data_IF_460218293176
#
_entry.id   IF_460218293176
#
_cell.length_a   1.000
_cell.length_b   1.000
_cell.length_c   1.000
_cell.angle_alpha   90.00
_cell.angle_beta   90.00
_cell.angle_gamma   90.00
#
_symmetry.space_group_name_H-M   'P 1'
#
loop_
_entity.id
_entity.type
_entity.pdbx_description
1 polymer ?
#
# COMPACT_ATOMS: atom_id res chain seq x y z
N UNK A 1 22.32 41.94 -5.05
CA UNK A 1 22.81 40.69 -4.31
C UNK A 1 21.80 39.76 -5.02
N UNK A 2 22.51 38.43 -5.08
CA UNK A 2 22.19 37.56 -6.13
C UNK A 2 21.66 36.81 -5.59
N UNK A 3 20.32 36.01 -5.93
CA UNK A 3 19.24 35.06 -5.08
C UNK A 3 19.97 33.96 -5.15
N UNK A 4 20.33 33.37 -3.96
CA UNK A 4 20.71 32.11 -3.31
C UNK A 4 19.53 30.62 -3.90
N UNK A 5 19.43 30.54 -4.97
CA UNK A 5 18.21 29.53 -5.46
C UNK A 5 18.93 28.34 -5.92
N UNK A 6 18.54 27.31 -5.13
CA UNK A 6 19.55 25.78 -5.67
C UNK A 6 19.47 26.14 -7.15
N UNK A 7 20.53 24.83 -7.76
CA UNK A 7 20.55 24.86 -9.17
C UNK A 7 18.63 23.95 -9.76
N UNK A 8 18.25 23.68 -8.88
CA UNK A 8 16.69 23.02 -9.45
C UNK A 8 16.09 24.19 -9.50
N UNK A 9 15.88 24.96 -8.25
CA UNK A 9 15.04 26.52 -8.64
C UNK A 9 15.31 27.20 -9.64
N UNK A 10 16.78 27.46 -9.85
CA UNK A 10 17.65 28.13 -11.21
C UNK A 10 17.29 27.85 -12.43
N UNK A 11 16.86 26.29 -12.11
CA UNK A 11 16.41 25.22 -14.07
C UNK A 11 14.88 25.28 -13.87
N UNK A 12 14.04 25.60 -13.43
CA UNK A 12 12.72 25.66 -12.70
C UNK A 12 12.08 27.30 -13.35
N UNK A 13 12.74 28.39 -12.79
CA UNK A 13 12.69 29.72 -12.48
C UNK A 13 10.92 29.91 -12.34
N UNK A 14 10.62 30.71 -12.99
CA UNK A 14 8.97 30.87 -12.96
C UNK A 14 7.53 29.59 -12.99
N UNK A 15 8.33 28.20 -14.03
CA UNK A 15 7.71 27.26 -13.96
C UNK A 15 7.68 26.03 -12.40
N UNK A 16 8.40 26.83 -11.18
CA UNK A 16 8.57 25.89 -9.76
C UNK A 16 7.11 26.16 -9.36
N UNK A 17 6.66 24.85 -9.34
CA UNK A 17 4.95 24.51 -8.64
C UNK A 17 5.09 25.21 -7.07
N UNK A 18 4.15 26.39 -6.98
CA UNK A 18 3.36 26.48 -5.95
C UNK A 18 3.26 25.67 -4.73
N UNK A 19 3.57 25.88 -3.70
CA UNK A 19 3.45 24.82 -2.72
C UNK A 19 4.08 23.74 -2.44
N UNK A 20 4.66 23.30 -3.49
CA UNK A 20 5.37 22.11 -3.65
C UNK A 20 6.74 22.38 -3.22
N UNK A 21 7.75 21.02 -2.46
CA UNK A 21 8.73 21.28 -2.02
C UNK A 21 9.39 19.99 -2.71
N UNK A 22 10.87 20.27 -3.22
CA UNK A 22 11.48 18.62 -4.01
C UNK A 22 12.83 18.80 -2.92
N UNK A 23 12.34 17.66 -2.47
CA UNK A 23 13.52 16.73 -1.51
C UNK A 23 13.92 15.26 -1.44
N UNK A 24 15.36 15.12 -1.97
CA UNK A 24 16.33 13.81 -1.88
C UNK A 24 15.77 13.34 -0.63
N UNK A 25 16.43 12.47 -0.97
CA UNK A 25 16.85 11.45 0.39
C UNK A 25 17.79 10.83 0.35
N UNK A 26 18.47 10.63 1.44
CA UNK A 26 20.23 10.39 1.92
C UNK A 26 19.97 9.15 1.45
N UNK A 27 21.02 8.68 1.35
CA UNK A 27 21.27 6.87 1.30
C UNK A 27 21.53 6.45 1.92
N UNK A 28 21.47 5.59 2.98
CA UNK A 28 22.39 4.51 4.01
C UNK A 28 23.15 3.32 3.66
N UNK A 29 23.05 2.99 2.50
CA UNK A 29 24.02 2.03 1.78
C UNK A 29 23.17 1.02 1.40
N UNK A 30 22.86 1.29 -0.27
CA UNK A 30 22.27 0.23 -0.57
C UNK A 30 20.41 -0.03 -0.52
N UNK A 31 20.66 1.58 0.09
CA UNK A 31 18.79 1.91 0.25
C UNK A 31 17.98 2.98 -1.04
N UNK A 32 18.82 3.05 -2.27
CA UNK A 32 18.20 3.21 -3.23
C UNK A 32 16.81 2.87 -3.79
N UNK A 33 16.58 1.90 -3.58
CA UNK A 33 15.36 1.00 -4.11
C UNK A 33 14.22 1.90 -3.14
N UNK A 34 14.36 1.61 -1.87
CA UNK A 34 13.56 2.68 -1.00
C UNK A 34 12.93 3.94 -0.90
N UNK A 35 13.75 4.76 -1.22
CA UNK A 35 14.03 6.01 -1.55
C UNK A 35 13.25 6.25 -3.31
N UNK A 36 13.68 5.41 -4.07
CA UNK A 36 12.62 5.17 -5.46
C UNK A 36 11.56 5.34 -4.90
N UNK A 37 10.80 3.98 -4.12
CA UNK A 37 9.42 4.11 -3.79
C UNK A 37 9.14 5.36 -3.00
N UNK A 38 9.61 5.62 -2.24
CA UNK A 38 9.43 6.88 -1.25
C UNK A 38 8.71 7.72 -2.02
N UNK A 39 9.91 8.31 -3.05
CA UNK A 39 9.29 9.43 -4.10
C UNK A 39 8.04 9.29 -4.55
N UNK A 40 8.13 8.21 -5.46
CA UNK A 40 7.21 8.04 -6.07
C UNK A 40 5.50 8.00 -5.43
N UNK A 41 5.19 7.38 -3.99
CA UNK A 41 4.63 7.50 -3.39
C UNK A 41 3.97 8.76 -2.93
N UNK A 42 5.43 9.87 -3.09
CA UNK A 42 5.12 11.16 -1.95
C UNK A 42 4.39 11.95 -2.90
N UNK A 43 4.45 11.81 -4.07
CA UNK A 43 3.95 12.56 -5.64
C UNK A 43 2.85 11.92 -6.10
N UNK A 44 2.56 10.78 -5.65
CA UNK A 44 0.83 10.23 -5.80
C UNK A 44 0.28 10.95 -4.82
N UNK A 45 -0.48 12.39 -5.23
CA UNK A 45 -1.25 13.63 -4.18
C UNK A 45 -2.26 12.75 -3.44
N UNK A 46 -2.84 12.01 -3.68
CA UNK A 46 -4.11 11.68 -3.33
C UNK A 46 -3.98 11.04 -1.95
N UNK A 47 -3.01 10.16 -2.12
CA UNK A 47 -1.92 9.21 -0.94
C UNK A 47 -1.47 10.12 -0.11
N UNK A 48 -0.39 11.11 -0.38
CA UNK A 48 0.01 12.05 0.53
C UNK A 48 -0.92 12.68 1.00
N UNK A 49 -1.99 13.31 0.51
CA UNK A 49 -2.95 14.03 1.44
C UNK A 49 -3.41 13.25 2.45
N UNK A 50 -3.88 12.04 2.04
CA UNK A 50 -4.57 10.79 3.13
C UNK A 50 -3.91 10.76 4.24
N UNK A 51 -2.43 10.53 4.16
CA UNK A 51 -1.40 10.03 4.77
C UNK A 51 -1.38 11.17 6.00
N UNK A 52 -0.87 12.48 5.63
CA UNK A 52 -0.72 13.75 6.17
C UNK A 52 -2.41 14.15 6.74
N UNK A 53 -3.37 13.95 6.83
CA UNK A 53 -4.64 14.04 7.31
C UNK A 53 -4.32 13.64 8.47
N UNK A 54 -4.12 11.48 7.81
CA UNK A 54 -4.21 10.75 9.19
C UNK A 54 -3.37 10.88 10.30
N UNK A 55 -2.27 11.84 9.95
CA UNK A 55 -0.93 11.52 11.30
C UNK A 55 -1.45 13.26 11.83
N UNK A 56 -1.63 14.02 11.48
CA UNK A 56 -2.42 15.19 12.08
C UNK A 56 -3.70 15.03 13.33
N UNK A 57 -4.50 13.95 12.79
CA UNK A 57 -5.52 13.46 13.82
C UNK A 57 -4.99 12.55 14.58
N UNK A 58 -3.84 11.42 14.41
CA UNK A 58 -3.85 10.40 15.03
C UNK A 58 -2.14 11.32 15.96
N UNK A 59 -1.45 12.17 16.02
CA UNK A 59 -0.80 12.76 16.82
C UNK A 59 -1.25 13.24 17.72
N UNK A 60 -2.38 13.76 18.13
CA UNK A 60 -3.42 13.88 19.30
C UNK A 60 -3.78 13.30 20.36
N UNK A 61 -3.23 11.66 19.63
CA UNK A 61 -3.76 10.44 20.93
C UNK A 61 -2.23 10.07 21.71
N UNK A 62 -1.28 10.85 21.78
CA UNK A 62 -0.29 11.13 22.86
C UNK A 62 0.15 9.37 23.25
N UNK A 63 -0.35 8.42 22.62
CA UNK A 63 -0.09 7.09 23.41
C UNK A 63 -0.29 5.76 21.96
N UNK A 64 0.02 6.33 20.20
CA UNK A 64 0.22 5.46 19.39
C UNK A 64 1.72 5.15 19.59
N UNK A 65 1.60 3.83 19.32
CA UNK A 65 2.96 2.97 19.10
C UNK A 65 3.65 3.33 17.62
N UNK A 66 5.13 3.58 17.89
CA UNK A 66 5.64 3.89 16.80
C UNK A 66 5.82 2.18 15.70
N UNK A 67 5.06 3.09 14.33
CA UNK A 67 5.10 1.77 13.84
C UNK A 67 5.52 2.29 12.06
N UNK A 68 5.39 1.80 10.67
CA UNK A 68 5.96 1.97 9.64
C UNK A 68 5.13 3.64 8.81
N UNK A 69 3.77 3.08 9.39
CA UNK A 69 2.71 4.44 9.09
C UNK A 69 3.01 5.53 9.76
N UNK A 70 3.27 5.19 10.69
CA UNK A 70 3.66 6.70 11.47
C UNK A 70 5.10 7.29 10.92
N UNK A 71 6.20 6.42 11.08
CA UNK A 71 7.54 6.93 10.43
C UNK A 71 7.32 7.62 9.24
N UNK A 72 6.66 6.54 8.11
CA UNK A 72 6.22 7.24 6.81
C UNK A 72 5.51 8.35 7.28
N UNK A 73 4.48 8.39 7.08
CA UNK A 73 3.54 9.88 7.89
C UNK A 73 4.44 10.82 8.60
N UNK A 74 5.68 10.70 9.53
CA UNK A 74 6.69 11.79 10.06
C UNK A 74 7.76 12.08 9.09
N UNK A 75 8.20 11.32 7.85
CA UNK A 75 9.17 11.33 7.13
C UNK A 75 8.15 12.63 5.80
N UNK A 76 6.97 12.50 5.50
CA UNK A 76 6.14 12.70 4.19
C UNK A 76 5.55 14.21 4.86
N UNK A 77 5.44 14.62 6.39
CA UNK A 77 5.11 15.93 7.34
C UNK A 77 6.29 16.97 7.09
N UNK A 78 7.77 16.01 7.37
CA UNK A 78 9.03 16.50 7.41
C UNK A 78 9.12 17.38 6.06
N UNK A 79 9.12 16.73 4.83
CA UNK A 79 8.98 17.16 3.49
C UNK A 79 8.31 18.37 3.55
N UNK A 80 6.98 18.29 3.38
CA UNK A 80 6.02 19.09 3.16
C UNK A 80 5.94 20.12 3.87
N UNK A 81 6.78 20.37 5.27
CA UNK A 81 6.53 21.36 6.81
C UNK A 81 7.96 22.33 5.92
N UNK A 82 8.84 21.76 5.10
CA UNK A 82 10.16 22.61 4.75
C UNK A 82 9.92 23.57 4.37
N UNK A 83 10.45 25.17 5.18
CA UNK A 83 10.76 26.25 4.96
C UNK A 83 11.28 26.86 3.33
N UNK A 84 12.69 25.53 3.19
CA UNK A 84 13.31 26.14 1.74
C UNK A 84 12.60 24.85 0.72
N UNK A 85 12.61 25.49 -0.71
CA UNK A 85 11.77 24.68 -1.48
C UNK A 85 12.64 23.38 -1.92
N UNK A 86 13.68 23.38 -2.36
CA UNK A 86 14.42 22.43 -2.05
C UNK A 86 15.60 21.78 -1.25
N UNK A 87 15.69 20.61 -1.08
CA UNK A 87 16.95 20.50 -0.29
C UNK A 87 16.74 18.67 -0.23
N UNK A 88 17.64 18.00 1.21
CA UNK A 88 17.81 16.81 1.33
C UNK A 88 17.37 16.37 2.61
N UNK A 89 16.50 14.83 2.78
CA UNK A 89 16.26 14.96 3.66
C UNK A 89 17.03 13.15 4.02
N UNK A 90 17.29 13.32 5.73
CA UNK A 90 17.33 11.67 5.74
C UNK A 90 16.85 10.63 6.48
N UNK A 91 15.99 9.80 6.17
CA UNK A 91 15.06 8.99 6.40
C UNK A 91 15.65 7.98 7.13
N UNK A 92 16.14 8.00 8.44
CA UNK A 92 17.40 7.74 9.30
C UNK A 92 15.71 6.81 10.17
N UNK A 93 15.11 7.57 10.61
CA UNK A 93 13.21 6.75 11.48
C UNK A 93 13.33 5.13 11.00
N UNK A 94 12.21 6.30 9.35
CA UNK A 94 11.64 5.06 8.30
C UNK A 94 12.78 3.67 7.99
N UNK A 95 14.18 3.90 7.79
CA UNK A 95 14.61 3.11 7.55
C UNK A 95 14.95 2.20 8.95
N UNK A 96 15.14 2.60 9.97
CA UNK A 96 15.54 1.77 11.06
C UNK A 96 14.30 0.99 11.42
N UNK A 97 13.02 1.57 11.74
CA UNK A 97 12.13 0.99 11.45
C UNK A 97 11.76 -0.11 10.17
N UNK A 98 11.61 0.58 8.90
CA UNK A 98 11.47 -1.11 8.17
C UNK A 98 12.74 -1.77 8.56
N UNK A 99 13.95 -1.91 8.38
CA UNK A 99 14.85 -2.57 9.46
C UNK A 99 14.79 -3.92 10.16
N UNK A 100 13.92 -2.86 11.65
CA UNK A 100 13.73 -4.04 12.45
C UNK A 100 12.39 -4.48 12.44
N UNK A 101 11.24 -4.38 11.26
CA UNK A 101 10.27 -4.87 10.98
C UNK A 101 10.36 -6.05 9.92
N UNK A 102 11.07 -5.90 8.87
CA UNK A 102 11.41 -7.32 7.55
C UNK A 102 12.82 -7.74 7.84
N UNK A 103 12.98 -8.62 7.85
CA UNK A 103 14.19 -9.29 7.95
C UNK A 103 15.22 -9.53 6.57
N UNK A 104 14.64 -9.25 5.62
CA UNK A 104 14.69 -9.36 3.81
C UNK A 104 15.79 -8.03 4.26
N UNK A 105 14.91 -6.64 4.22
CA UNK A 105 15.67 -5.31 4.54
C UNK A 105 16.97 -5.07 5.30
N UNK A 106 16.70 -5.63 6.29
CA UNK A 106 18.14 -5.58 7.45
C UNK A 106 19.75 -5.32 7.09
N UNK A 107 19.77 -6.34 5.84
CA UNK A 107 21.16 -6.30 5.13
C UNK A 107 21.28 -4.79 4.77
N UNK A 108 22.74 -5.24 3.73
CA UNK A 108 23.18 -3.42 3.49
C UNK A 108 23.34 -4.10 1.77
N UNK A 109 22.39 -4.80 1.17
CA UNK A 109 22.68 -5.02 0.01
C UNK A 109 21.08 -4.45 -0.87
N UNK A 110 21.26 -4.04 -2.30
CA UNK A 110 20.45 -4.18 -2.68
C UNK A 110 18.94 -5.14 -3.05
N UNK A 111 18.03 -4.62 -2.80
CA UNK A 111 16.78 -5.36 -2.79
C UNK A 111 15.97 -4.73 -3.82
N UNK A 112 15.05 -5.62 -4.23
CA UNK A 112 13.98 -5.28 -5.80
C UNK A 112 12.90 -3.87 -5.03
N UNK A 113 13.31 -2.93 -5.29
CA UNK A 113 11.71 -1.76 -5.22
C UNK A 113 10.41 -2.32 -5.55
N UNK A 114 10.36 -3.24 -6.04
CA UNK A 114 8.80 -3.86 -6.17
C UNK A 114 8.35 -4.59 -5.25
N UNK A 115 9.22 -5.64 -4.86
CA UNK A 115 8.79 -5.88 -3.61
C UNK A 115 9.04 -5.28 -2.16
N UNK A 116 9.79 -4.39 -2.12
CA UNK A 116 9.41 -2.99 -1.42
C UNK A 116 8.38 -2.41 -1.03
N UNK A 117 8.03 -1.98 -2.43
CA UNK A 117 6.71 -1.46 -2.44
C UNK A 117 5.29 -2.25 -2.28
N UNK A 118 5.45 -3.96 -2.65
CA UNK A 118 4.39 -4.27 -1.91
C UNK A 118 4.42 -4.42 -0.60
N UNK A 119 5.38 -5.31 0.30
CA UNK A 119 5.39 -5.31 1.25
C UNK A 119 5.00 -3.74 2.40
N UNK A 120 5.49 -2.85 1.60
CA UNK A 120 5.01 -1.30 2.45
C UNK A 120 3.59 -1.24 2.20
N UNK A 121 2.72 -1.67 1.12
CA UNK A 121 1.26 -1.06 0.88
C UNK A 121 0.39 -2.29 2.30
N UNK A 122 0.96 -3.59 1.60
CA UNK A 122 0.45 -4.21 2.34
C UNK A 122 0.47 -4.27 4.13
N UNK A 123 1.54 -3.20 4.73
CA UNK A 123 1.59 -3.34 5.78
C UNK A 123 1.29 -2.20 6.69
N UNK A 124 1.29 -1.51 5.80
CA UNK A 124 -0.02 -0.22 6.22
C UNK A 124 -1.65 -0.33 5.83
N UNK A 125 -2.02 -1.46 5.30
CA UNK A 125 -3.19 -1.82 4.77
C UNK A 125 -3.62 -2.41 6.46
N UNK A 126 -2.59 -3.89 6.58
CA UNK A 126 -2.28 -4.52 8.30
C UNK A 126 -2.25 -3.77 9.38
N UNK A 127 -1.89 -2.20 9.45
CA UNK A 127 -1.60 -1.27 10.64
C UNK A 127 -3.19 -0.62 10.42
N UNK A 128 -3.63 -0.57 9.48
CA UNK A 128 -5.04 0.67 9.29
C UNK A 128 -6.33 -0.12 9.73
N UNK A 129 -6.40 -1.96 9.24
CA UNK A 129 -6.94 -2.68 9.28
C UNK A 129 -7.00 -2.89 10.98
N UNK A 130 -6.03 -3.15 11.80
CA UNK A 130 -6.05 -3.26 13.33
C UNK A 130 -6.45 -2.21 13.97
N UNK A 131 -5.70 -0.68 13.45
CA UNK A 131 -6.50 0.40 14.26
C UNK A 131 -8.27 0.51 14.10
N UNK A 132 -8.47 0.27 12.77
CA UNK A 132 -10.10 0.38 12.55
C UNK A 132 -10.95 -0.73 13.45
N UNK A 133 -10.30 -1.82 13.70
CA UNK A 133 -10.69 -3.25 14.41
C UNK A 133 -11.00 -2.42 16.21
N UNK A 134 -9.44 -1.98 16.65
CA UNK A 134 -9.29 -1.60 17.91
C UNK A 134 -10.33 -0.63 18.23
N UNK A 135 -11.04 0.34 17.18
CA UNK A 135 -12.02 1.30 17.44
C UNK A 135 -13.42 0.68 17.49
N UNK A 136 -13.91 -0.33 17.08
CA UNK A 136 -14.82 -1.30 17.22
C UNK A 136 -14.96 -2.00 18.37
N UNK A 137 -13.65 -1.96 19.19
CA UNK A 137 -14.42 -3.13 20.37
C UNK A 137 -14.13 -2.49 21.42
N UNK A 138 -13.84 -1.06 21.48
CA UNK A 138 -14.18 -0.90 22.76
C UNK A 138 -15.45 -0.90 23.21
N UNK A 139 -16.33 -1.53 24.67
CA UNK A 139 -17.31 -0.68 24.83
C UNK A 139 -17.71 0.93 25.78
N UNK A 140 -18.42 1.11 24.92
CA UNK A 140 -19.42 1.96 25.86
C UNK A 140 -19.65 1.78 26.96
N UNK A 141 -19.14 1.95 28.51
CA UNK A 141 -19.28 2.01 29.78
C UNK A 141 -20.11 3.23 29.84
N UNK A 142 -21.62 3.63 29.98
CA UNK A 142 -22.35 4.08 31.13
C UNK A 142 -23.77 4.26 30.86
N UNK A 143 -24.87 2.75 31.43
CA UNK A 143 -25.30 2.91 32.34
C UNK A 143 -26.44 1.95 32.90
N UNK A 144 -26.88 2.36 34.35
CA UNK A 144 -27.25 0.72 34.93
C UNK A 144 -28.06 0.15 35.04
N UNK A 145 -27.67 -1.49 35.39
CA UNK A 145 -29.22 -2.33 34.97
C UNK A 145 -30.48 -2.31 35.93
N UNK A 146 -31.64 -2.37 35.10
CA UNK A 146 -32.65 -2.96 35.62
C UNK A 146 -33.16 -4.34 34.69
N UNK A 147 -33.62 -4.92 36.00
CA UNK A 147 -33.84 -6.95 36.23
C UNK A 147 -35.22 -6.89 35.08
N UNK A 148 -34.87 -7.94 34.20
CA UNK A 148 -35.43 -9.52 34.50
C UNK A 148 -36.19 -9.80 33.09
N UNK A 149 -35.57 -11.56 33.74
CA UNK A 149 -36.12 -12.74 33.01
C UNK A 149 -36.36 -13.02 31.60
N UNK A 150 -34.96 -14.06 32.01
CA UNK A 150 -35.14 -15.79 31.34
C UNK A 150 -36.19 -16.23 29.89
N UNK A 151 -35.20 -16.58 28.95
CA UNK A 151 -35.63 -17.18 28.20
C UNK A 151 -34.14 -18.25 27.03
N UNK A 152 -34.31 -19.34 26.79
CA UNK A 152 -33.69 -20.47 26.49
C UNK A 152 -32.83 -19.61 25.22
N UNK A 153 -30.79 -19.96 25.12
CA UNK A 153 -30.21 -19.87 24.27
C UNK A 153 -30.72 -20.66 23.05
N UNK A 154 -30.78 -20.04 21.39
CA UNK A 154 -30.55 -20.48 20.65
C UNK A 154 -28.89 -19.54 19.67
N UNK A 155 -27.82 -20.58 19.80
CA UNK A 155 -26.55 -19.74 19.19
C UNK A 155 -27.01 -19.85 18.03
N UNK A 156 -27.72 -18.80 17.08
CA UNK A 156 -27.32 -18.36 16.00
C UNK A 156 -25.92 -17.88 15.83
N UNK A 157 -25.50 -18.62 15.02
CA UNK A 157 -23.93 -18.51 14.51
C UNK A 157 -24.25 -17.03 13.06
N UNK A 158 -24.78 -16.34 13.54
CA UNK A 158 -24.28 -14.86 12.68
C UNK A 158 -22.85 -14.85 11.95
N UNK A 159 -22.63 -15.58 11.03
CA UNK A 159 -21.71 -15.29 9.89
C UNK A 159 -21.93 -13.95 9.44
N UNK A 160 -21.43 -13.05 10.36
CA UNK A 160 -21.58 -11.86 9.34
C UNK A 160 -20.57 -12.50 8.34
N UNK A 161 -20.92 -12.28 7.23
CA UNK A 161 -19.36 -11.92 6.05
C UNK A 161 -19.56 -10.25 6.35
N UNK A 162 -18.52 -9.97 7.56
CA UNK A 162 -17.53 -9.09 7.50
C UNK A 162 -17.50 -8.18 6.00
N UNK A 163 -17.83 -7.83 4.96
CA UNK A 163 -17.39 -6.84 3.99
C UNK A 163 -15.82 -6.34 4.33
N UNK A 164 -15.08 -6.74 3.77
CA UNK A 164 -13.46 -6.37 4.15
C UNK A 164 -13.21 -4.64 4.70
N UNK A 165 -12.61 -4.24 5.29
CA UNK A 165 -12.35 -2.85 5.98
C UNK A 165 -11.63 -2.22 4.68
N UNK A 166 -12.63 -1.37 3.86
CA UNK A 166 -11.56 -0.58 2.60
C UNK A 166 -11.04 0.51 3.27
N UNK A 167 -9.88 0.77 3.93
CA UNK A 167 -8.67 1.44 4.19
C UNK A 167 -8.73 2.44 2.92
N UNK A 168 -7.86 3.83 3.12
CA UNK A 168 -7.93 4.33 2.16
C UNK A 168 -6.31 4.37 0.94
N UNK A 169 -5.72 3.38 1.74
CA UNK A 169 -4.81 2.31 0.79
C UNK A 169 -5.46 1.82 -0.52
N UNK A 170 -6.31 0.98 -0.02
CA UNK A 170 -7.25 0.89 -0.98
C UNK A 170 -7.79 0.99 -1.99
N UNK A 171 -8.49 2.45 -1.65
CA UNK A 171 -8.69 3.32 -2.65
C UNK A 171 -8.16 3.65 -3.17
N UNK A 172 -6.49 4.34 -2.98
CA UNK A 172 -5.96 4.37 -4.17
C UNK A 172 -5.20 3.82 -4.72
N UNK A 173 -4.66 2.67 -4.68
CA UNK A 173 -4.18 1.18 -5.29
C UNK A 173 -4.65 0.29 -5.76
N UNK A 174 -5.68 0.06 -4.87
CA UNK A 174 -6.91 -1.54 -5.18
C UNK A 174 -7.40 -1.18 -6.58
N UNK A 175 -6.76 -2.45 -7.47
CA UNK A 175 -7.74 -3.20 -8.77
C UNK A 175 -8.29 -4.36 -8.67
N UNK A 176 -9.44 -5.04 -9.10
CA UNK A 176 -9.70 -5.96 -9.20
C UNK A 176 -9.17 -6.72 -10.68
N UNK A 177 -8.72 -7.96 -10.53
CA UNK A 177 -8.85 -8.54 -11.91
C UNK A 177 -9.40 -9.94 -11.61
N UNK A 178 -10.49 -9.63 -12.70
CA UNK A 178 -10.75 -11.29 -13.07
C UNK A 178 -9.90 -12.42 -13.80
N UNK A 179 -9.84 -13.30 -13.08
CA UNK A 179 -9.01 -14.82 -13.84
C UNK A 179 -10.36 -15.58 -14.34
N UNK A 180 -10.29 -15.46 -16.06
CA UNK A 180 -10.82 -16.70 -16.43
C UNK A 180 -10.45 -17.72 -17.03
N UNK A 181 -10.83 -19.35 -16.76
CA UNK A 181 -10.36 -19.99 -16.93
C UNK A 181 -11.12 -21.29 -17.39
N UNK A 182 -10.84 -21.82 -19.05
CA UNK A 182 -12.15 -22.53 -19.81
C UNK A 182 -11.19 -23.90 -19.81
N UNK A 183 -12.08 -24.51 -19.08
CA UNK A 183 -11.45 -26.30 -19.70
C UNK A 183 -11.83 -26.67 -21.05
N UNK A 184 -10.75 -26.98 -21.74
CA UNK A 184 -11.24 -27.66 -23.23
C UNK A 184 -11.45 -29.47 -23.22
N UNK A 185 -12.04 -29.52 -22.65
CA UNK A 185 -12.58 -30.83 -22.76
C UNK A 185 -14.20 -30.77 -22.28
N UNK A 186 -14.24 -30.18 -21.23
CA UNK A 186 -15.79 -30.09 -20.95
C UNK A 186 -16.35 -29.02 -21.19
N UNK A 187 -15.48 -27.73 -21.61
CA UNK A 187 -16.03 -26.51 -21.53
C UNK A 187 -16.46 -25.42 -20.59
N UNK A 188 -16.42 -26.18 -19.24
CA UNK A 188 -16.70 -25.57 -18.10
C UNK A 188 -15.85 -24.54 -17.77
N UNK A 189 -16.51 -23.47 -17.54
CA UNK A 189 -16.14 -21.82 -17.51
C UNK A 189 -15.79 -21.86 -15.69
N UNK A 190 -14.64 -21.40 -15.49
CA UNK A 190 -14.58 -20.54 -14.25
C UNK A 190 -13.97 -19.32 -14.06
N UNK A 191 -14.54 -18.33 -13.27
CA UNK A 191 -14.07 -17.48 -13.06
C UNK A 191 -13.25 -17.23 -11.73
N UNK A 192 -12.49 -16.20 -11.04
CA UNK A 192 -12.00 -15.72 -10.23
C UNK A 192 -12.27 -14.41 -10.22
N UNK A 193 -12.09 -13.35 -9.22
CA UNK A 193 -11.57 -12.15 -8.65
C UNK A 193 -10.30 -12.15 -7.68
N UNK A 194 -9.65 -11.21 -8.43
CA UNK A 194 -8.29 -11.38 -7.37
C UNK A 194 -8.09 -9.89 -7.56
N UNK A 195 -7.81 -9.22 -5.99
CA UNK A 195 -7.46 -7.71 -5.92
C UNK A 195 -5.91 -7.58 -5.88
N UNK A 196 -5.69 -6.45 -6.86
CA UNK A 196 -3.80 -5.98 -6.33
C UNK A 196 -3.55 -5.20 -6.46
N UNK A 197 -2.68 -4.52 -5.65
CA UNK A 197 -2.12 -2.99 -5.84
C UNK A 197 -1.39 -2.31 -7.04
N UNK A 198 -0.64 -3.02 -7.45
CA UNK A 198 0.19 -3.57 -8.86
C UNK A 198 -0.39 -4.26 -9.79
N UNK A 199 0.38 -3.69 -11.12
CA UNK A 199 -0.28 -4.88 -12.01
C UNK A 199 1.15 -4.96 -12.92
N UNK A 200 1.72 -6.21 -12.47
CA UNK A 200 3.33 -6.86 -13.16
C UNK A 200 2.92 -7.44 -14.61
N UNK A 201 3.67 -6.55 -15.45
CA UNK A 201 3.47 -6.56 -17.02
C UNK A 201 4.61 -7.58 -17.52
N UNK A 202 4.65 -8.64 -18.28
CA UNK A 202 5.38 -8.95 -19.11
C UNK A 202 6.23 -7.93 -20.37
N UNK A 203 7.19 -7.80 -20.26
CA UNK A 203 8.07 -6.97 -21.51
C UNK A 203 8.18 -7.51 -22.66
N UNK A 204 7.76 -7.52 -23.98
CA UNK A 204 8.39 -7.96 -24.89
C UNK A 204 9.06 -6.80 -25.56
N UNK A 205 9.96 -7.40 -26.43
CA UNK A 205 11.10 -6.74 -26.69
C UNK A 205 10.36 -5.41 -28.24
N UNK A 206 11.14 -3.97 -28.00
CA UNK A 206 10.42 -3.21 -28.85
C UNK A 206 8.32 -2.82 -28.56
N UNK A 207 8.36 -3.52 -27.69
CA UNK A 207 6.42 -3.13 -27.55
C UNK A 207 6.63 -1.90 -26.78
N UNK A 208 5.10 -1.68 -26.85
CA UNK A 208 4.46 -0.30 -25.49
C UNK A 208 3.97 -0.68 -24.84
N UNK A 209 3.98 -0.04 -23.80
CA UNK A 209 2.85 -0.29 -22.59
C UNK A 209 1.59 -0.48 -22.83
N UNK A 210 0.66 0.18 -24.00
CA UNK A 210 -0.68 -0.05 -23.93
C UNK A 210 -0.08 -1.66 -24.87
N UNK A 211 0.42 -1.84 -25.69
CA UNK A 211 0.89 -3.55 -26.06
C UNK A 211 0.80 -4.64 -25.17
N UNK A 212 1.68 -4.49 -23.99
CA UNK A 212 1.47 -5.11 -22.37
C UNK A 212 0.60 -5.00 -22.28
N UNK A 213 -0.24 -3.87 -21.89
CA UNK A 213 -1.39 -4.06 -21.32
C UNK A 213 -2.47 -5.17 -21.97
N UNK A 214 -2.55 -4.92 -23.53
CA UNK A 214 -2.91 -6.06 -24.38
C UNK A 214 -2.79 -7.13 -23.95
N UNK A 215 -1.37 -7.48 -24.14
CA UNK A 215 -0.77 -8.77 -23.79
C UNK A 215 -1.39 -9.70 -22.94
N UNK A 216 -0.69 -8.92 -21.32
CA UNK A 216 -1.79 -9.07 -20.43
C UNK A 216 -3.18 -9.83 -20.44
N UNK A 217 -4.16 -9.00 -20.73
CA UNK A 217 -5.68 -8.93 -20.93
C UNK A 217 -5.73 -10.47 -22.08
N UNK A 218 -4.61 -10.85 -22.64
CA UNK A 218 -5.10 -12.16 -23.92
C UNK A 218 -5.03 -13.71 -23.36
N UNK A 219 -6.01 -14.03 -24.25
CA UNK A 219 -6.06 -15.71 -24.12
C UNK A 219 -4.75 -16.47 -23.78
N UNK A 220 -4.06 -17.14 -23.00
CA UNK A 220 -3.37 -17.73 -22.94
C UNK A 220 -3.51 -19.59 -23.01
N UNK A 221 -2.93 -20.59 -23.90
CA UNK A 221 -3.75 -21.48 -23.31
C UNK A 221 -2.45 -22.26 -22.68
N UNK A 222 -2.93 -23.23 -21.54
CA UNK A 222 -1.79 -23.49 -20.65
C UNK A 222 -1.64 -25.11 -21.41
N UNK A 223 -0.31 -25.71 -21.64
CA UNK A 223 0.02 -26.54 -21.95
C UNK A 223 1.07 -27.47 -21.11
N UNK A 224 0.76 -29.12 -20.94
CA UNK A 224 2.14 -29.87 -20.53
C UNK A 224 1.80 -29.73 -19.04
N UNK A 225 2.82 -28.96 -18.49
CA UNK A 225 2.80 -28.93 -17.26
C UNK A 225 2.37 -28.00 -16.60
N UNK A 226 1.78 -26.93 -16.91
CA UNK A 226 1.03 -25.78 -16.79
C UNK A 226 -0.68 -26.21 -16.78
N UNK A 227 -0.68 -27.86 -16.78
CA UNK A 227 -2.23 -27.96 -17.03
C UNK A 227 -3.17 -27.79 -15.96
N UNK A 228 -4.20 -26.95 -15.35
CA UNK A 228 -4.99 -26.82 -13.84
C UNK A 228 -5.66 -27.77 -14.15
N UNK A 229 -5.98 -28.61 -12.93
CA UNK A 229 -6.86 -29.64 -12.56
C UNK A 229 -8.32 -28.66 -12.32
N UNK A 230 -9.09 -29.40 -13.71
CA UNK A 230 -10.49 -29.23 -13.59
C UNK A 230 -11.37 -29.72 -12.52
N UNK A 231 -12.02 -28.79 -11.59
CA UNK A 231 -13.30 -29.46 -10.45
C UNK A 231 -13.74 -30.47 -11.24
N UNK A 232 -14.29 -30.13 -12.18
CA UNK A 232 -15.16 -31.45 -12.29
C UNK A 232 -14.70 -32.93 -13.27
N UNK A 233 -13.58 -32.78 -13.44
CA UNK A 233 -12.62 -34.01 -13.80
C UNK A 233 -11.64 -34.36 -12.11
N UNK A 234 -11.57 -33.47 -11.47
CA UNK A 234 -11.11 -34.16 -9.78
C UNK A 234 -12.20 -35.23 -9.34
N UNK A 235 -11.87 -36.40 -9.87
CA UNK A 235 -12.48 -37.71 -9.25
C UNK A 235 -11.64 -38.02 -8.07
N UNK A 236 -12.02 -37.89 -7.17
CA UNK A 236 -11.92 -38.83 -5.93
C UNK A 236 -10.79 -40.28 -5.92
#
# INVERSE_FOLDING_TARGET
MGAAGSKLEKALGDQFPEGERYFGLENFGNTCYCNSVLQALYFCAPFREQLLEYYANSKNTGDAEENLLTCLADLFTQISSQKKKTGVIAPKRFVQRLKKQNELFRSYMHQDAHEFLNFLLNELVDILEKEAQAVKSEPETSSPPEKTANGPKHAQANGVSKEPLVTWVHKNFQGILTNETRCLQCETVTARDETFFDLSLDIEQNSSITSCLKNFSSTETLNAEDKLVCRKHRRG
#
